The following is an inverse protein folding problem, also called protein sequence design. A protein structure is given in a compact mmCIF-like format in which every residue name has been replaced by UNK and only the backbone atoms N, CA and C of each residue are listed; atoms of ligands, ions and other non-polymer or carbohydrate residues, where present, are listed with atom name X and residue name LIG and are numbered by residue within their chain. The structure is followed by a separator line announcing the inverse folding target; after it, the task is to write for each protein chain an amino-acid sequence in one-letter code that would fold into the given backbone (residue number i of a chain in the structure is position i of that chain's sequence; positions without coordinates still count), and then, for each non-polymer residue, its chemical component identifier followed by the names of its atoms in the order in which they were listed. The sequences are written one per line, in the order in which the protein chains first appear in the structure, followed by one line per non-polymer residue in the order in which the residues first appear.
data_IF_450830390197
#
_entry.id   IF_450830390197
#
_cell.length_a   1.000
_cell.length_b   1.000
_cell.length_c   1.000
_cell.angle_alpha   90.00
_cell.angle_beta   90.00
_cell.angle_gamma   90.00
#
_symmetry.space_group_name_H-M   'P 1'
#
loop_
_entity.id
_entity.type
_entity.pdbx_description
1 polymer ?
#
# COMPACT_ATOMS: atom_id res chain seq x y z
N UNK A 1 -18.83 -7.36 -20.03
CA UNK A 1 -19.25 -6.53 -19.25
C UNK A 1 -18.20 -5.98 -18.86
N UNK A 2 -17.87 -4.81 -19.05
CA UNK A 2 -16.90 -4.50 -18.86
C UNK A 2 -17.04 -3.43 -17.52
N UNK A 3 -16.34 -4.22 -16.31
CA UNK A 3 -16.13 -3.44 -15.21
C UNK A 3 -15.80 -1.63 -15.49
N UNK A 4 -17.09 -1.23 -15.27
CA UNK A 4 -16.63 0.54 -15.18
C UNK A 4 -15.73 0.62 -13.96
N UNK A 5 -14.42 1.15 -14.07
CA UNK A 5 -13.79 1.26 -13.14
C UNK A 5 -13.87 2.75 -12.66
N UNK A 6 -14.51 3.01 -11.69
CA UNK A 6 -14.55 4.24 -10.93
C UNK A 6 -13.34 4.64 -10.25
N UNK A 7 -13.08 5.70 -9.73
CA UNK A 7 -11.95 6.30 -9.43
C UNK A 7 -12.42 6.09 -7.76
N UNK A 8 -13.39 6.22 -7.48
CA UNK A 8 -13.91 5.91 -6.01
C UNK A 8 -13.63 4.99 -5.97
N UNK A 9 -13.95 3.51 -6.51
CA UNK A 9 -13.95 2.45 -5.70
C UNK A 9 -12.29 2.00 -5.91
N UNK A 10 -11.53 2.58 -6.58
CA UNK A 10 -10.06 2.39 -6.28
C UNK A 10 -9.74 3.26 -5.20
N UNK A 11 -10.33 3.97 -5.11
CA UNK A 11 -9.61 4.44 -3.26
C UNK A 11 -10.33 4.38 -2.35
N UNK A 12 -11.36 3.66 -2.44
CA UNK A 12 -11.33 2.49 -1.25
C UNK A 12 -10.94 1.38 -1.41
N UNK A 13 -10.63 0.47 -2.33
CA UNK A 13 -9.67 -0.46 -2.44
C UNK A 13 -8.40 -0.02 -1.53
N UNK A 14 -7.84 1.26 -1.95
CA UNK A 14 -7.01 2.04 -1.39
C UNK A 14 -7.11 1.81 0.10
N UNK A 15 -7.79 2.43 0.66
CA UNK A 15 -8.13 2.53 2.03
C UNK A 15 -7.91 1.05 2.99
N UNK A 16 -8.95 0.15 2.47
CA UNK A 16 -9.11 -1.40 2.56
C UNK A 16 -7.80 -1.93 2.66
N UNK A 17 -6.82 -1.75 1.76
CA UNK A 17 -5.42 -1.94 1.46
C UNK A 17 -4.02 -1.63 2.81
N UNK A 18 -4.40 0.06 3.15
CA UNK A 18 -3.96 0.69 3.80
C UNK A 18 -4.29 0.26 5.73
N UNK A 19 -5.21 -0.62 5.27
CA UNK A 19 -6.00 -1.09 7.19
C UNK A 19 -6.65 -0.10 7.49
N UNK A 20 -7.03 1.19 6.72
CA UNK A 20 -7.89 1.75 7.09
C UNK A 20 -9.78 1.22 6.76
N UNK A 21 -10.41 2.05 7.75
CA UNK A 21 -11.88 1.85 7.02
C UNK A 21 -11.98 2.86 5.76
N UNK A 22 -13.05 2.26 4.83
CA UNK A 22 -13.18 3.14 3.43
C UNK A 22 -13.77 4.78 4.09
N UNK A 23 -12.97 5.44 3.38
CA UNK A 23 -13.81 6.85 3.91
C UNK A 23 -14.80 7.12 3.24
N UNK A 24 -15.89 8.03 3.26
CA UNK A 24 -17.33 8.46 2.31
C UNK A 24 -16.34 9.06 1.28
N UNK A 25 -16.99 9.13 0.13
CA UNK A 25 -16.68 9.76 -1.38
C UNK A 25 -16.54 11.59 -1.13
N UNK A 26 -17.23 11.86 -0.14
CA UNK A 26 -16.87 13.39 0.42
C UNK A 26 -16.00 13.71 1.26
N UNK A 27 -15.41 12.59 1.95
CA UNK A 27 -14.39 12.79 2.88
C UNK A 27 -12.84 12.41 1.97
N UNK A 28 -13.16 11.92 0.97
CA UNK A 28 -12.19 11.48 -0.25
C UNK A 28 -11.97 12.94 -1.08
N UNK A 29 -12.60 13.09 -1.69
CA UNK A 29 -12.98 14.66 -2.40
C UNK A 29 -12.04 16.00 -1.33
N UNK A 30 -12.27 15.65 -0.50
CA UNK A 30 -12.05 16.91 0.77
C UNK A 30 -10.46 16.49 1.41
N UNK A 31 -10.49 15.48 1.60
CA UNK A 31 -8.55 15.04 1.85
C UNK A 31 -7.60 14.55 0.95
N UNK A 32 -7.88 13.68 -0.07
CA UNK A 32 -6.98 12.91 -1.15
C UNK A 32 -6.46 14.50 -2.19
N UNK A 33 -6.94 15.79 -2.60
CA UNK A 33 -6.34 16.38 -2.67
C UNK A 33 -5.19 16.96 -2.55
N UNK A 34 -5.54 17.69 -0.78
CA UNK A 34 -4.50 17.39 -0.23
C UNK A 34 -3.28 16.28 0.37
N UNK A 35 -3.62 15.43 0.45
CA UNK A 35 -2.79 14.71 0.60
C UNK A 35 -1.70 13.91 -0.80
N UNK A 36 -2.31 14.08 -1.83
CA UNK A 36 -1.98 14.06 -2.80
C UNK A 36 -0.99 15.31 -3.48
N UNK A 37 -1.11 16.46 -3.18
CA UNK A 37 -0.28 17.95 -2.94
C UNK A 37 -1.19 18.29 -4.30
N UNK A 38 -2.18 17.63 -4.58
CA UNK A 38 -2.15 18.68 -6.62
C UNK A 38 -3.18 19.06 -6.58
N UNK A 39 -2.79 20.11 -7.58
CA UNK A 39 -4.01 21.06 -7.78
C UNK A 39 -5.36 20.51 -8.71
N UNK A 40 -5.15 19.41 -10.00
CA UNK A 40 -6.17 18.85 -10.57
C UNK A 40 -6.56 17.56 -10.18
N UNK A 41 -7.21 17.58 -9.21
CA UNK A 41 -7.97 16.28 -8.76
C UNK A 41 -8.78 16.01 -9.53
N UNK A 42 -9.44 16.34 -10.21
CA UNK A 42 -10.32 15.88 -11.47
C UNK A 42 -9.99 15.11 -12.26
N UNK A 43 -8.73 15.82 -13.06
CA UNK A 43 -8.10 15.23 -14.29
C UNK A 43 -7.19 14.00 -13.24
N UNK A 44 -6.63 13.74 -12.12
CA UNK A 44 -6.11 12.40 -11.46
C UNK A 44 -7.10 11.18 -11.13
N UNK A 45 -8.60 11.55 -10.81
CA UNK A 45 -9.75 10.53 -11.01
C UNK A 45 -9.89 9.87 -12.35
N UNK A 46 -10.01 10.89 -13.36
CA UNK A 46 -10.45 10.53 -14.81
C UNK A 46 -8.74 9.64 -15.11
N UNK A 47 -8.22 9.72 -14.70
CA UNK A 47 -6.40 9.12 -15.20
C UNK A 47 -6.58 7.86 -14.30
N UNK A 48 -7.18 7.74 -12.99
CA UNK A 48 -7.72 6.18 -11.91
C UNK A 48 -8.29 5.49 -13.19
N UNK A 49 -9.59 5.92 -13.56
CA UNK A 49 -10.58 5.28 -14.21
C UNK A 49 -9.68 4.94 -16.06
N UNK A 50 -9.14 5.56 -16.30
CA UNK A 50 -8.00 5.38 -17.24
C UNK A 50 -6.87 4.40 -17.26
N UNK A 51 -6.69 3.47 -15.87
CA UNK A 51 -5.64 2.94 -15.56
C UNK A 51 -4.44 3.56 -15.42
N UNK A 52 -4.43 4.57 -15.17
CA UNK A 52 -2.81 5.54 -15.88
C UNK A 52 -1.64 5.25 -14.63
N UNK A 53 -0.71 4.22 -14.78
CA UNK A 53 0.02 3.64 -13.99
C UNK A 53 0.68 4.77 -13.26
N UNK A 54 1.13 6.06 -13.70
CA UNK A 54 1.74 7.04 -12.63
C UNK A 54 0.68 7.26 -11.63
N UNK A 55 -0.62 7.78 -12.06
CA UNK A 55 -1.75 8.05 -11.25
C UNK A 55 -1.75 7.31 -10.02
N UNK A 56 -1.82 5.85 -10.41
CA UNK A 56 -1.90 4.89 -9.80
C UNK A 56 -1.00 4.45 -8.50
N UNK A 57 0.46 4.76 -9.16
CA UNK A 57 1.32 5.02 -8.06
C UNK A 57 1.41 6.18 -7.06
N UNK A 58 0.67 7.28 -7.77
CA UNK A 58 0.70 8.29 -6.64
C UNK A 58 -0.35 8.18 -6.01
N UNK A 59 -1.16 7.47 -5.98
CA UNK A 59 -2.65 6.70 -4.66
C UNK A 59 -1.49 6.22 -3.77
N UNK A 60 -1.12 5.07 -4.51
CA UNK A 60 -0.01 3.96 -3.51
C UNK A 60 0.78 4.93 -2.68
N UNK A 61 1.72 5.94 -3.10
CA UNK A 61 2.33 6.47 -2.73
C UNK A 61 1.46 7.23 -1.18
N UNK A 62 0.50 7.97 -1.96
CA UNK A 62 -0.23 9.04 -0.66
C UNK A 62 -0.97 8.06 0.27
N UNK A 63 -1.14 6.32 -0.09
CA UNK A 63 -2.18 5.91 0.85
C UNK A 63 -0.65 5.17 1.73
N UNK A 64 0.48 5.41 1.88
CA UNK A 64 2.09 4.81 1.90
C UNK A 64 1.41 3.24 1.71
N UNK A 65 0.70 2.82 0.64
CA UNK A 65 1.34 1.43 0.42
C UNK A 65 2.44 1.12 -0.06
N UNK A 66 3.16 -0.19 -0.27
CA UNK A 66 4.29 -0.77 -0.44
C UNK A 66 3.81 -0.28 -2.05
N UNK A 67 4.90 0.38 -2.62
CA UNK A 67 4.81 0.40 -4.33
C UNK A 67 5.71 -1.04 -4.59
N UNK A 68 5.14 -2.53 -4.34
CA UNK A 68 6.05 -3.28 -5.36
C UNK A 68 6.34 -3.36 -6.11
N UNK A 69 6.85 -4.06 -6.87
CA UNK A 69 7.28 -3.96 -8.93
C UNK A 69 5.96 -4.10 -9.18
N UNK A 70 5.29 -3.33 -10.05
CA UNK A 70 4.14 -3.39 -10.74
C UNK A 70 4.82 -4.45 -11.83
N UNK A 71 4.22 -5.75 -11.74
CA UNK A 71 4.44 -7.29 -12.60
C UNK A 71 4.58 -5.99 -14.23
N UNK A 72 6.24 -6.41 -14.35
CA UNK A 72 6.56 -5.85 -15.81
C UNK A 72 6.94 -5.03 -16.27
N UNK A 73 7.68 -4.22 -15.73
CA UNK A 73 8.57 -3.23 -16.33
C UNK A 73 10.14 -4.24 -15.68
N UNK A 74 11.07 -4.91 -16.60
CA UNK A 74 12.15 -5.36 -16.39
C UNK A 74 12.93 -3.87 -15.99
N UNK A 75 12.98 -4.31 -14.35
CA UNK A 75 14.36 -4.23 -13.44
C UNK A 75 15.19 -4.68 -13.16
N UNK A 76 15.93 -5.44 -14.09
CA UNK A 76 16.92 -6.56 -13.46
C UNK A 76 17.64 -5.92 -12.34
N UNK A 77 18.19 -6.84 -11.26
CA UNK A 77 19.02 -6.29 -10.19
C UNK A 77 18.49 -5.54 -9.24
N UNK A 78 18.23 -6.31 -8.08
CA UNK A 78 17.87 -6.30 -6.52
C UNK A 78 16.83 -5.91 -5.67
N UNK A 79 16.22 -7.04 -5.54
CA UNK A 79 15.45 -7.48 -4.25
C UNK A 79 16.12 -8.26 -3.38
N UNK A 80 17.15 -8.16 -2.44
CA UNK A 80 17.55 -8.69 -1.64
C UNK A 80 16.60 -8.88 -0.59
N UNK A 81 15.92 -10.12 -0.20
CA UNK A 81 14.93 -10.56 0.78
C UNK A 81 15.27 -9.94 1.91
N UNK A 82 13.83 -8.91 2.19
CA UNK A 82 14.13 -8.84 3.69
C UNK A 82 13.10 -9.88 4.63
N UNK A 83 13.47 -10.58 5.44
CA UNK A 83 13.45 -11.44 6.26
C UNK A 83 13.17 -10.59 7.60
N UNK A 84 11.25 -10.27 8.25
CA UNK A 84 11.14 -9.50 9.22
C UNK A 84 10.85 -10.39 10.32
N UNK A 85 11.44 -10.05 11.45
CA UNK A 85 11.48 -10.90 12.98
C UNK A 85 10.41 -11.02 13.49
N UNK A 86 9.53 -12.75 13.36
CA UNK A 86 8.28 -13.28 13.92
C UNK A 86 8.52 -13.08 15.42
N UNK A 87 7.95 -12.07 16.11
CA UNK A 87 7.59 -12.46 17.27
C UNK A 87 7.19 -13.45 18.06
N UNK A 88 8.36 -14.42 18.91
CA UNK A 88 8.18 -15.17 19.51
C UNK A 88 8.16 -14.47 21.06
N UNK A 89 7.48 -14.16 21.97
CA UNK A 89 7.64 -14.13 23.56
C UNK A 89 7.56 -15.05 23.69
N UNK A 90 8.46 -15.24 24.92
CA UNK A 90 8.60 -15.95 26.11
C UNK A 90 10.12 -15.62 26.65
N UNK A 91 9.90 -14.67 27.59
CA UNK A 91 10.71 -14.65 28.85
C UNK A 91 10.02 -16.04 29.44
N UNK A 92 11.77 -16.74 29.33
CA UNK A 92 12.24 -16.83 31.41
C UNK A 92 13.62 -17.56 30.83
N UNK A 93 14.14 -17.38 32.31
CA UNK A 93 15.56 -17.12 32.66
C UNK A 93 16.07 -18.53 32.89
N UNK A 94 17.27 -18.51 32.60
CA UNK A 94 18.56 -19.36 34.07
C UNK A 94 18.08 -20.60 34.00
N UNK A 95 19.28 -21.01 33.86
CA UNK A 95 19.45 -22.97 34.58
C UNK A 95 20.72 -23.62 33.91
N UNK A 96 21.80 -22.90 34.31
CA UNK A 96 23.09 -23.87 34.18
C UNK A 96 22.97 -25.47 34.50
N UNK A 97 23.62 -26.17 33.83
CA UNK A 97 24.13 -27.99 34.29
C UNK A 97 24.95 -28.73 33.52
N UNK A 98 26.10 -28.45 34.48
CA UNK A 98 27.12 -29.41 33.37
C UNK A 98 26.90 -31.23 33.50
N UNK A 99 27.42 -31.54 32.42
CA UNK A 99 27.91 -33.37 33.27
C UNK A 99 27.66 -34.25 31.62
N UNK A 100 29.06 -34.40 30.57
CA UNK A 100 30.12 -35.09 31.46
C UNK A 100 29.64 -36.67 31.32
N UNK A 101 29.32 -37.67 30.72
CA UNK A 101 30.08 -38.98 30.77
C UNK A 101 30.18 -40.23 29.46
#
# INVERSE_FOLDING_TARGET
MTTNINAYDIMHELDRASGREPRTNEQLDREVPAMLGIEDYEAWKARLEARHVPSIVQGLKAWGLPVGPLGGFEVDEAIETWDWPRRGGASDSSGNGTGAE
#
